data_IF_997452615536
#
_entry.id   IF_997452615536
#
_cell.length_a   1.000
_cell.length_b   1.000
_cell.length_c   1.000
_cell.angle_alpha   90.00
_cell.angle_beta   90.00
_cell.angle_gamma   90.00
#
_symmetry.space_group_name_H-M   'P 1'
#
loop_
_entity.id
_entity.type
_entity.pdbx_description
1 polymer ?
#
# COMPACT_ATOMS: atom_id res chain seq x y z
N UNK A 1 12.18 -14.51 71.87
CA UNK A 1 12.82 -15.03 70.43
C UNK A 1 12.14 -14.55 69.27
N UNK A 2 13.05 -13.14 68.51
CA UNK A 2 12.59 -12.32 67.41
C UNK A 2 12.61 -13.18 66.10
N UNK A 3 11.96 -13.98 65.47
CA UNK A 3 12.30 -14.71 64.25
C UNK A 3 11.44 -13.84 63.30
N UNK A 4 12.44 -12.65 62.66
CA UNK A 4 12.02 -11.70 61.45
C UNK A 4 11.70 -12.27 60.17
N UNK A 5 10.24 -12.09 59.26
CA UNK A 5 10.16 -12.35 58.76
C UNK A 5 10.53 -12.47 57.26
N UNK A 6 11.03 -13.76 56.96
CA UNK A 6 11.38 -13.94 55.60
C UNK A 6 10.55 -14.34 54.42
N UNK A 7 9.72 -14.73 54.57
CA UNK A 7 9.01 -15.34 53.34
C UNK A 7 8.05 -13.71 52.50
N UNK A 8 7.72 -12.71 53.22
CA UNK A 8 6.74 -11.90 52.70
C UNK A 8 7.73 -11.08 51.49
N UNK A 9 8.61 -10.79 52.05
CA UNK A 9 10.04 -10.16 51.03
C UNK A 9 10.01 -11.03 49.15
N UNK A 10 10.02 -12.52 49.57
CA UNK A 10 9.88 -12.88 48.30
C UNK A 10 9.01 -13.02 47.66
N UNK A 11 7.53 -13.29 48.43
CA UNK A 11 6.28 -12.76 47.36
C UNK A 11 6.26 -11.29 46.62
N UNK A 12 6.59 -10.23 47.35
CA UNK A 12 6.89 -9.10 47.02
C UNK A 12 7.63 -8.73 45.86
N UNK A 13 8.81 -9.49 45.89
CA UNK A 13 9.97 -9.39 44.69
C UNK A 13 9.42 -10.55 43.39
N UNK A 14 8.58 -11.47 43.78
CA UNK A 14 8.10 -12.28 42.50
C UNK A 14 6.92 -11.63 41.74
N UNK A 15 5.80 -11.10 42.77
CA UNK A 15 4.93 -10.04 42.44
C UNK A 15 5.49 -9.01 41.47
N UNK A 16 6.20 -8.44 41.77
CA UNK A 16 6.96 -7.27 41.13
C UNK A 16 7.50 -7.66 39.88
N UNK A 17 8.15 -8.65 39.74
CA UNK A 17 9.08 -9.20 38.85
C UNK A 17 7.88 -9.82 37.33
N UNK A 18 7.19 -10.32 38.08
CA UNK A 18 5.95 -10.81 36.97
C UNK A 18 5.09 -9.14 36.44
N UNK A 19 5.01 -8.68 37.23
CA UNK A 19 4.15 -7.32 36.99
C UNK A 19 5.47 -6.55 35.91
N UNK A 20 6.76 -6.38 36.08
CA UNK A 20 7.31 -6.09 34.67
C UNK A 20 7.49 -6.39 33.62
N UNK A 21 7.84 -8.05 33.89
CA UNK A 21 7.67 -9.19 32.61
C UNK A 21 6.29 -8.88 31.79
N UNK A 22 5.06 -8.62 32.25
CA UNK A 22 3.92 -8.68 31.73
C UNK A 22 4.08 -7.02 31.20
N UNK A 23 4.47 -5.95 31.91
CA UNK A 23 4.41 -4.34 31.06
C UNK A 23 5.45 -4.44 30.13
N UNK A 24 6.98 -5.55 29.74
CA UNK A 24 7.63 -5.55 29.20
C UNK A 24 6.97 -6.21 27.69
N UNK A 25 5.95 -7.17 28.21
CA UNK A 25 5.70 -8.32 26.86
C UNK A 25 4.47 -7.72 26.30
N UNK A 26 3.75 -6.65 27.07
CA UNK A 26 2.96 -5.69 26.57
C UNK A 26 3.50 -4.59 25.74
N UNK A 27 4.69 -3.51 26.08
CA UNK A 27 5.65 -2.87 25.45
C UNK A 27 5.97 -3.35 23.94
N UNK A 28 6.89 -4.70 23.83
CA UNK A 28 7.20 -5.48 23.14
C UNK A 28 6.38 -5.57 21.77
N UNK A 29 5.28 -6.12 22.54
CA UNK A 29 3.92 -6.26 21.36
C UNK A 29 3.67 -5.03 20.78
N UNK A 30 2.88 -4.02 21.24
CA UNK A 30 2.70 -2.70 20.79
C UNK A 30 3.99 -2.16 19.97
N UNK A 31 4.75 -2.36 20.26
CA UNK A 31 5.98 -1.78 19.49
C UNK A 31 5.94 -2.98 17.96
N UNK A 32 5.78 -4.11 17.98
CA UNK A 32 5.87 -5.00 17.22
C UNK A 32 4.92 -4.96 15.90
N UNK A 33 3.40 -4.15 16.67
CA UNK A 33 2.36 -4.36 15.59
C UNK A 33 2.64 -3.27 14.78
N UNK A 34 3.10 -2.04 15.71
CA UNK A 34 3.97 -0.46 14.83
C UNK A 34 4.68 -1.00 13.79
N UNK A 35 6.02 -2.03 13.94
CA UNK A 35 6.66 -1.91 13.02
C UNK A 35 6.08 -2.75 12.04
N UNK A 36 5.38 -3.55 11.99
CA UNK A 36 4.84 -4.60 10.93
C UNK A 36 3.09 -3.69 9.83
N UNK A 37 2.54 -3.13 10.59
CA UNK A 37 1.75 -2.11 10.03
C UNK A 37 2.73 -1.21 8.74
N UNK A 38 3.64 -0.81 9.44
CA UNK A 38 4.36 0.53 8.70
C UNK A 38 5.03 -0.59 7.73
N UNK A 39 5.76 -1.78 7.71
CA UNK A 39 6.25 -2.32 6.76
C UNK A 39 5.49 -2.57 5.36
N UNK A 40 3.77 -3.10 5.62
CA UNK A 40 2.98 -3.54 4.95
C UNK A 40 2.23 -2.45 4.34
N UNK A 41 1.77 -1.19 5.04
CA UNK A 41 1.71 0.18 4.44
C UNK A 41 2.75 0.53 3.36
N UNK A 42 3.89 0.19 3.93
CA UNK A 42 5.22 0.83 2.84
C UNK A 42 4.79 -0.19 1.36
N UNK A 43 4.59 -1.30 1.47
CA UNK A 43 4.43 -2.50 0.51
C UNK A 43 3.29 -2.31 -0.31
N UNK A 44 2.02 -1.68 0.61
CA UNK A 44 1.05 -1.44 -0.08
C UNK A 44 1.04 -0.48 -0.83
N UNK A 45 1.66 1.11 -0.64
CA UNK A 45 2.10 2.36 -0.85
C UNK A 45 2.83 1.83 -2.18
N UNK A 46 3.74 1.16 -2.53
CA UNK A 46 4.65 0.86 -3.15
C UNK A 46 3.92 -0.01 -4.43
N UNK A 47 3.03 -1.09 -3.86
CA UNK A 47 1.77 -1.69 -5.15
C UNK A 47 0.81 -1.19 -5.63
N UNK A 48 0.64 0.16 -4.45
CA UNK A 48 -0.23 1.16 -5.05
C UNK A 48 -0.10 2.40 -6.35
N UNK A 49 1.47 2.36 -5.83
CA UNK A 49 2.12 3.33 -6.69
C UNK A 49 2.12 2.75 -8.03
N UNK A 50 3.27 1.82 -8.40
CA UNK A 50 2.82 0.83 -9.18
C UNK A 50 1.62 0.25 -10.14
N UNK A 51 1.07 -0.17 -9.62
CA UNK A 51 -0.37 -0.21 -10.01
C UNK A 51 -1.33 1.43 -10.77
N UNK A 52 -0.72 2.20 -9.79
CA UNK A 52 -1.48 3.61 -10.51
C UNK A 52 -0.37 4.10 -11.81
N UNK A 53 1.04 3.78 -11.81
CA UNK A 53 1.73 3.80 -12.71
C UNK A 53 1.86 3.11 -13.99
N UNK A 54 1.12 1.64 -13.54
CA UNK A 54 0.85 0.77 -14.96
C UNK A 54 0.13 1.72 -15.97
N UNK A 55 -1.20 1.97 -15.53
CA UNK A 55 -1.70 2.65 -16.49
C UNK A 55 -1.68 4.03 -17.03
N UNK A 56 -1.12 4.74 -16.14
CA UNK A 56 -0.64 6.18 -16.41
C UNK A 56 0.62 6.21 -17.49
N UNK A 57 1.79 5.53 -17.30
CA UNK A 57 2.49 4.82 -18.08
C UNK A 57 2.23 4.26 -19.81
N UNK A 58 1.45 3.53 -19.44
CA UNK A 58 0.51 3.01 -20.53
C UNK A 58 -0.25 4.52 -21.46
N UNK A 59 -0.89 5.12 -20.86
CA UNK A 59 -1.37 6.14 -21.65
C UNK A 59 -0.33 7.25 -21.86
N UNK A 60 0.47 7.57 -21.16
CA UNK A 60 1.31 8.24 -21.60
C UNK A 60 2.19 8.18 -22.28
N UNK A 61 2.58 6.57 -22.40
CA UNK A 61 3.47 5.87 -23.57
C UNK A 61 3.01 5.97 -24.50
N UNK A 62 1.91 5.92 -24.75
CA UNK A 62 0.75 6.07 -26.43
C UNK A 62 0.82 7.57 -26.55
N UNK A 63 0.31 8.30 -25.83
CA UNK A 63 0.01 10.04 -25.93
C UNK A 63 1.73 10.75 -26.35
N UNK A 64 2.83 10.09 -25.85
CA UNK A 64 3.99 10.04 -26.16
C UNK A 64 4.64 9.58 -27.47
N UNK A 65 4.51 8.31 -27.72
CA UNK A 65 4.63 7.94 -28.86
C UNK A 65 3.58 8.34 -30.10
N UNK A 66 2.62 8.72 -30.05
CA UNK A 66 1.75 9.56 -30.71
C UNK A 66 1.90 10.86 -31.05
N UNK A 67 2.76 11.45 -30.30
CA UNK A 67 3.37 12.93 -30.28
C UNK A 67 4.51 12.79 -30.95
N UNK A 68 4.95 12.01 -30.96
CA UNK A 68 6.38 11.78 -31.23
C UNK A 68 6.11 11.53 -32.60
N UNK A 69 5.15 10.29 -33.26
CA UNK A 69 4.66 10.20 -34.40
C UNK A 69 4.15 11.44 -35.37
N UNK A 70 3.51 12.30 -34.80
CA UNK A 70 3.09 13.61 -35.22
C UNK A 70 3.74 14.36 -35.66
N UNK A 71 5.20 14.20 -35.09
CA UNK A 71 6.55 15.20 -36.20
C UNK A 71 6.47 14.67 -37.33
N UNK A 72 6.37 13.64 -37.18
CA UNK A 72 6.63 13.40 -38.79
C UNK A 72 5.20 13.39 -40.40
N UNK A 73 5.48 14.45 -40.96
CA UNK A 73 4.57 14.17 -41.73
C UNK A 73 4.08 13.11 -42.37
N UNK A 74 3.44 12.35 -41.93
CA UNK A 74 3.14 11.43 -42.74
C UNK A 74 2.05 10.14 -41.47
N UNK A 75 2.39 10.42 -40.13
CA UNK A 75 1.73 10.26 -39.63
C UNK A 75 1.10 10.73 -38.46
N UNK A 76 0.94 12.12 -38.77
CA UNK A 76 1.03 13.54 -38.02
C UNK A 76 -1.43 13.07 -37.99
N UNK A 77 -1.96 12.15 -38.95
CA UNK A 77 -3.03 12.32 -38.58
C UNK A 77 -3.39 11.34 -37.91
N UNK A 78 -2.35 10.17 -37.28
CA UNK A 78 -3.13 8.94 -36.60
C UNK A 78 -2.43 9.39 -35.09
N UNK A 79 -1.87 10.57 -34.99
CA UNK A 79 -1.21 11.48 -33.65
C UNK A 79 -2.65 12.02 -33.38
N UNK A 80 -3.07 12.67 -33.81
CA UNK A 80 -4.38 13.97 -33.82
C UNK A 80 -5.12 12.88 -33.15
N UNK A 81 -6.04 11.91 -34.19
CA UNK A 81 -7.05 10.33 -34.00
C UNK A 81 -7.04 9.75 -32.69
N UNK A 82 -5.79 9.59 -32.55
CA UNK A 82 -5.58 8.82 -30.60
C UNK A 82 -5.55 9.58 -30.16
N UNK A 83 -5.18 10.98 -30.10
CA UNK A 83 -5.34 11.99 -29.24
C UNK A 83 -6.18 12.41 -28.46
N UNK A 84 -7.28 12.59 -29.83
CA UNK A 84 -8.98 12.49 -28.99
C UNK A 84 -9.39 11.26 -28.51
N UNK A 85 -9.09 10.30 -29.15
CA UNK A 85 -9.55 8.49 -29.06
C UNK A 85 -9.15 8.54 -27.26
N UNK A 86 -7.97 8.69 -27.02
CA UNK A 86 -7.48 8.53 -25.58
C UNK A 86 -8.31 10.00 -24.65
N UNK A 87 -8.71 11.26 -25.22
CA UNK A 87 -9.39 11.89 -24.22
C UNK A 87 -10.89 11.62 -24.42
N UNK A 88 -11.01 11.59 -25.36
CA UNK A 88 -12.75 10.96 -25.44
C UNK A 88 -12.96 9.51 -24.41
N UNK A 89 -12.28 8.43 -24.58
CA UNK A 89 -12.06 7.37 -23.34
C UNK A 89 -12.00 8.35 -21.88
N UNK A 90 -11.22 8.84 -21.51
CA UNK A 90 -10.57 9.56 -20.13
C UNK A 90 -11.83 10.34 -19.91
N UNK A 91 -12.30 11.04 -20.77
CA UNK A 91 -13.99 12.06 -20.86
C UNK A 91 -15.52 10.73 -20.27
N UNK A 92 -15.35 9.69 -20.80
CA UNK A 92 -16.25 8.83 -20.97
C UNK A 92 -16.56 8.30 -18.88
N UNK A 93 -14.94 8.04 -18.76
CA UNK A 93 -15.09 7.58 -17.20
C UNK A 93 -14.69 8.44 -16.21
N UNK A 94 -15.07 9.91 -16.99
CA UNK A 94 -14.79 11.28 -16.09
C UNK A 94 -15.89 12.09 -16.24
N UNK A 95 -17.13 11.97 -15.95
CA UNK A 95 -18.04 12.14 -16.91
C UNK A 95 -17.77 13.95 -17.34
N UNK A 96 -17.41 13.66 -18.47
CA UNK A 96 -16.71 14.77 -19.34
C UNK A 96 -15.27 15.48 -19.04
N UNK A 97 -14.89 15.30 -17.77
CA UNK A 97 -13.67 16.05 -17.33
C UNK A 97 -13.09 14.78 -17.64
N UNK A 98 -11.83 14.72 -18.52
CA UNK A 98 -10.76 13.79 -18.96
C UNK A 98 -9.80 13.82 -17.37
N UNK A 99 -9.50 14.72 -16.56
CA UNK A 99 -8.93 14.31 -15.16
C UNK A 99 -9.76 13.65 -14.38
N UNK A 100 -10.87 13.47 -14.14
CA UNK A 100 -11.57 13.08 -13.41
C UNK A 100 -11.77 11.28 -13.82
N UNK A 101 -11.57 10.97 -14.93
CA UNK A 101 -11.04 9.55 -15.65
C UNK A 101 -9.85 8.99 -15.65
N UNK A 102 -8.95 9.69 -15.42
CA UNK A 102 -7.92 9.35 -15.16
C UNK A 102 -7.40 8.91 -13.42
N UNK A 103 -8.01 9.94 -12.40
CA UNK A 103 -8.92 10.18 -11.37
C UNK A 103 -9.36 8.43 -11.08
N UNK A 104 -10.14 7.62 -11.76
CA UNK A 104 -11.23 6.66 -11.50
C UNK A 104 -10.17 5.06 -11.96
N UNK A 105 -9.80 5.81 -13.11
CA UNK A 105 -8.67 4.85 -13.49
C UNK A 105 -7.89 4.56 -12.37
N UNK A 106 -7.06 5.61 -12.27
CA UNK A 106 -5.99 4.94 -11.13
C UNK A 106 -6.31 4.90 -9.72
N UNK A 107 -7.68 5.11 -8.98
CA UNK A 107 -8.03 4.63 -8.08
C UNK A 107 -8.87 3.57 -7.85
N UNK A 108 -9.05 2.91 -8.70
CA UNK A 108 -9.13 1.74 -9.20
C UNK A 108 -7.89 0.81 -9.45
N UNK A 109 -7.23 0.97 -10.26
CA UNK A 109 -6.04 0.22 -10.01
C UNK A 109 -5.62 0.16 -8.59
N UNK A 110 -5.26 1.21 -8.24
CA UNK A 110 -4.83 1.46 -6.85
C UNK A 110 -5.22 0.99 -5.66
N UNK A 111 -6.93 0.60 -6.02
CA UNK A 111 -7.85 -0.54 -4.94
C UNK A 111 -7.47 -1.77 -5.16
N UNK A 112 -7.45 -2.40 -6.48
CA UNK A 112 -6.77 -3.76 -6.54
C UNK A 112 -5.21 -4.06 -6.29
N UNK A 113 -4.33 -3.41 -6.40
CA UNK A 113 -3.19 -3.15 -6.19
C UNK A 113 -2.62 -3.63 -4.32
N UNK A 114 -3.77 -2.63 -4.04
CA UNK A 114 -3.77 -2.68 -2.74
C UNK A 114 -4.37 -3.72 -1.79
N UNK A 115 -5.26 -4.04 -2.44
CA UNK A 115 -6.08 -5.00 -2.21
C UNK A 115 -5.03 -6.69 -2.33
N UNK A 116 -4.50 -6.72 -3.79
CA UNK A 116 -3.83 -7.83 -4.15
C UNK A 116 -2.43 -8.03 -3.10
N UNK A 117 -1.89 -6.92 -2.96
CA UNK A 117 -0.73 -6.71 -1.49
C UNK A 117 -1.34 -7.58 -0.22
N UNK A 118 -2.11 -6.91 0.38
CA UNK A 118 -3.34 -7.61 1.47
C UNK A 118 -3.18 -8.83 1.52
N UNK A 119 -4.05 -9.70 0.11
CA UNK A 119 -4.29 -10.81 0.00
C UNK A 119 -2.52 -11.68 0.11
N UNK A 120 -1.95 -11.21 -0.40
CA UNK A 120 -0.63 -12.01 -0.73
C UNK A 120 0.07 -11.95 0.80
N UNK A 121 0.25 -11.01 1.76
CA UNK A 121 0.30 -11.01 3.23
C UNK A 121 -0.49 -11.99 3.85
N UNK A 122 -1.82 -12.31 3.58
CA UNK A 122 -2.20 -12.92 4.64
C UNK A 122 -2.16 -14.21 3.85
N UNK A 123 -1.91 -14.61 2.73
CA UNK A 123 -1.26 -16.07 2.24
C UNK A 123 -0.19 -16.29 2.71
N UNK A 124 0.96 -15.56 2.86
CA UNK A 124 2.39 -15.76 3.47
C UNK A 124 1.72 -16.07 4.85
N UNK A 125 1.29 -15.75 5.54
CA UNK A 125 1.28 -15.73 7.08
C UNK A 125 0.68 -16.81 7.28
N UNK A 126 -0.19 -17.35 6.38
CA UNK A 126 -1.33 -18.90 6.40
C UNK A 126 -0.56 -19.53 6.27
N UNK A 127 0.49 -19.52 5.38
CA UNK A 127 1.66 -20.98 4.74
C UNK A 127 2.98 -20.94 5.72
N UNK A 128 3.47 -20.06 6.56
CA UNK A 128 4.39 -19.83 7.57
C UNK A 128 3.43 -19.95 8.93
N UNK A 129 2.19 -19.66 9.33
CA UNK A 129 1.54 -20.33 10.40
C UNK A 129 1.60 -21.74 11.11
N UNK A 130 1.94 -22.62 10.15
CA UNK A 130 2.42 -24.43 10.37
C UNK A 130 3.45 -24.17 10.97
#
# INVERSE_FOLDING_TARGET
MTLAPRQTKRTYCKRRANTINQNFGWFGRINWEMTTVSNLFRSLLLSVLLSFVTPLLFLGGILGALLTASYIPGIAILGQIGQELILSFLSTFGEGYPLQGMLTIGGTCAMVGGLFDVFNFYLYQDIHGQ
#
